data_IF_357519079625
#
_entry.id   IF_357519079625
#
_cell.length_a   1.000
_cell.length_b   1.000
_cell.length_c   1.000
_cell.angle_alpha   90.00
_cell.angle_beta   90.00
_cell.angle_gamma   90.00
#
_symmetry.space_group_name_H-M   'P 1'
#
loop_
_entity.id
_entity.type
_entity.pdbx_description
1 polymer ?
#
# COMPACT_ATOMS: atom_id res chain seq x y z
N UNK A 1 13.37 24.90 24.26
CA UNK A 1 11.63 24.40 23.66
C UNK A 1 10.94 25.38 23.20
N UNK A 2 10.67 26.70 24.24
CA UNK A 2 9.92 27.56 23.67
C UNK A 2 10.19 28.08 22.66
N UNK A 3 11.28 28.80 22.27
CA UNK A 3 12.15 29.64 20.66
C UNK A 3 11.73 28.33 19.70
N UNK A 4 11.87 27.40 19.98
CA UNK A 4 11.38 25.83 18.99
C UNK A 4 9.89 26.20 18.76
N UNK A 5 9.10 25.95 19.75
CA UNK A 5 7.71 25.94 19.63
C UNK A 5 6.95 27.24 18.86
N UNK A 6 7.70 28.36 18.93
CA UNK A 6 7.41 29.80 18.30
C UNK A 6 8.41 29.86 16.50
N UNK A 7 8.74 28.88 16.41
CA UNK A 7 9.56 28.76 14.98
C UNK A 7 10.67 29.06 14.74
N UNK A 8 11.37 30.03 16.28
CA UNK A 8 12.46 30.08 15.89
C UNK A 8 13.54 29.19 16.21
N UNK A 9 13.97 28.76 15.22
CA UNK A 9 14.64 27.13 15.36
C UNK A 9 16.24 27.62 15.61
N UNK A 10 16.87 28.51 14.83
CA UNK A 10 18.12 29.11 14.70
C UNK A 10 18.30 29.52 16.64
N UNK A 11 17.51 30.48 16.90
CA UNK A 11 17.86 30.61 18.63
C UNK A 11 17.35 29.12 19.91
N UNK A 12 16.77 28.29 19.36
CA UNK A 12 16.53 27.11 19.83
C UNK A 12 17.91 26.30 19.44
N UNK A 13 18.44 26.14 18.71
CA UNK A 13 19.56 25.02 18.63
C UNK A 13 20.32 26.06 19.04
N UNK A 14 21.12 27.53 19.30
CA UNK A 14 21.58 28.09 19.95
C UNK A 14 21.50 28.12 21.44
N UNK A 15 20.59 28.37 22.10
CA UNK A 15 20.60 28.29 23.47
C UNK A 15 21.02 26.92 24.13
N UNK A 16 20.21 25.45 23.07
CA UNK A 16 20.01 23.77 23.82
C UNK A 16 21.95 23.93 23.99
N UNK A 17 22.77 24.64 22.66
CA UNK A 17 23.77 24.02 22.73
C UNK A 17 24.73 25.01 23.92
N UNK A 18 24.46 26.00 24.18
CA UNK A 18 24.91 26.83 25.28
C UNK A 18 24.42 26.20 26.72
N UNK A 19 23.07 25.80 26.79
CA UNK A 19 22.62 24.84 28.49
C UNK A 19 23.34 23.62 27.96
N UNK A 20 23.87 22.80 27.21
CA UNK A 20 24.90 22.03 27.12
C UNK A 20 26.47 21.70 27.89
N UNK A 21 27.16 23.18 27.93
CA UNK A 21 28.25 23.42 28.43
C UNK A 21 27.71 24.39 29.94
N UNK A 22 26.43 24.16 30.43
CA UNK A 22 26.59 24.86 31.54
C UNK A 22 26.29 23.61 32.93
N UNK A 23 26.93 24.12 33.88
CA UNK A 23 26.70 23.07 34.70
C UNK A 23 25.25 22.82 35.82
N UNK A 24 24.92 21.54 35.42
CA UNK A 24 23.17 21.22 35.52
C UNK A 24 23.48 19.95 35.85
N UNK A 25 22.54 19.19 36.46
CA UNK A 25 21.73 17.44 36.95
C UNK A 25 21.89 16.97 34.97
N UNK A 26 22.23 15.77 35.33
CA UNK A 26 22.09 14.58 33.99
C UNK A 26 21.29 14.92 33.40
N UNK A 27 20.26 15.29 33.93
CA UNK A 27 18.60 15.57 33.25
C UNK A 27 18.45 16.60 32.61
N UNK A 28 18.94 17.86 33.10
CA UNK A 28 18.55 18.99 32.15
C UNK A 28 19.69 19.05 31.17
N UNK A 29 21.23 18.77 31.41
CA UNK A 29 21.95 18.60 29.84
C UNK A 29 21.56 17.16 28.94
N UNK A 30 20.84 16.03 29.65
CA UNK A 30 20.17 15.02 28.43
C UNK A 30 18.87 16.16 27.62
N UNK A 31 17.95 16.81 28.65
CA UNK A 31 16.78 17.66 27.98
C UNK A 31 17.40 18.82 26.58
N UNK A 32 18.85 19.19 27.36
CA UNK A 32 19.19 19.81 26.67
C UNK A 32 19.90 19.71 25.36
N UNK A 33 19.93 18.55 25.37
CA UNK A 33 20.72 17.83 23.99
C UNK A 33 19.76 17.05 22.88
N UNK A 34 19.07 16.87 23.51
CA UNK A 34 17.72 16.37 22.87
C UNK A 34 17.03 17.66 22.06
N UNK A 35 17.30 18.53 22.59
CA UNK A 35 16.35 20.13 22.56
C UNK A 35 17.42 20.31 21.14
N UNK A 36 18.51 20.46 21.62
CA UNK A 36 19.85 20.75 20.48
C UNK A 36 19.40 19.84 19.26
N UNK A 37 19.26 18.48 19.32
CA UNK A 37 19.44 17.54 18.32
C UNK A 37 17.81 18.12 17.44
N UNK A 38 16.59 18.36 18.24
CA UNK A 38 15.68 18.51 17.42
C UNK A 38 16.05 19.78 16.64
N UNK A 39 16.45 20.77 17.20
CA UNK A 39 16.31 21.84 16.34
C UNK A 39 17.83 21.88 15.08
N UNK A 40 18.52 21.35 15.92
CA UNK A 40 19.97 20.91 14.50
C UNK A 40 19.33 20.25 13.34
N UNK A 41 18.75 19.32 13.54
CA UNK A 41 18.16 18.43 12.50
C UNK A 41 16.77 19.06 11.59
N UNK A 42 16.09 19.66 12.21
CA UNK A 42 15.34 21.36 11.67
C UNK A 42 15.86 21.92 11.12
N UNK A 43 17.26 22.41 11.20
CA UNK A 43 17.68 23.33 10.04
C UNK A 43 18.37 22.69 9.05
N UNK A 44 18.98 21.13 9.09
CA UNK A 44 19.30 20.92 8.12
C UNK A 44 18.20 20.45 7.11
N UNK A 45 17.06 20.63 7.68
CA UNK A 45 15.46 19.74 6.70
C UNK A 45 15.69 21.11 6.01
N UNK A 46 15.90 23.01 6.64
CA UNK A 46 15.65 23.83 6.26
C UNK A 46 17.01 24.21 5.15
N UNK A 47 18.26 23.26 5.10
CA UNK A 47 19.25 23.31 4.30
C UNK A 47 20.50 23.60 4.90
N UNK A 48 20.75 23.28 6.29
CA UNK A 48 21.80 23.55 6.50
C UNK A 48 22.54 22.30 6.23
N UNK A 49 23.78 21.63 6.26
CA UNK A 49 24.65 20.87 5.68
C UNK A 49 24.15 19.80 6.86
N UNK A 50 24.16 18.39 6.01
CA UNK A 50 22.85 17.16 6.38
C UNK A 50 24.59 16.17 6.75
N UNK A 51 24.02 16.00 8.34
CA UNK A 51 25.12 15.17 8.90
C UNK A 51 24.82 13.70 9.75
N UNK A 52 24.94 12.91 9.21
CA UNK A 52 24.29 11.40 9.32
C UNK A 52 24.61 11.27 10.43
N UNK A 53 26.23 10.84 10.65
CA UNK A 53 27.51 10.32 11.90
C UNK A 53 26.58 11.47 12.99
N UNK A 54 26.41 12.41 13.02
CA UNK A 54 25.54 13.16 14.51
C UNK A 54 24.32 12.89 14.19
N UNK A 55 23.39 12.60 13.51
CA UNK A 55 21.96 12.00 13.86
C UNK A 55 22.17 10.28 14.01
N UNK A 56 22.69 9.69 13.65
CA UNK A 56 23.13 8.12 14.22
C UNK A 56 23.07 7.91 15.57
N UNK A 57 24.26 9.05 16.10
CA UNK A 57 24.54 9.22 17.45
C UNK A 57 23.66 9.48 18.54
N UNK A 58 22.95 10.91 17.69
CA UNK A 58 22.00 11.60 18.51
C UNK A 58 20.18 10.33 18.48
N UNK A 59 20.44 9.74 17.70
CA UNK A 59 19.12 8.84 18.02
C UNK A 59 19.49 7.74 18.76
N UNK A 60 20.82 7.22 18.94
CA UNK A 60 21.02 6.21 19.17
C UNK A 60 21.17 6.56 20.89
N UNK A 61 21.54 7.57 21.55
CA UNK A 61 21.25 8.33 22.72
C UNK A 61 20.00 8.51 22.66
N UNK A 62 18.76 8.94 22.32
CA UNK A 62 17.73 9.19 22.33
C UNK A 62 17.08 7.55 22.25
N UNK A 63 17.64 6.73 21.84
CA UNK A 63 17.03 5.44 22.11
C UNK A 63 17.41 4.99 23.67
N UNK A 64 19.14 5.21 23.85
CA UNK A 64 19.13 4.38 25.26
C UNK A 64 18.05 5.16 26.04
N UNK A 65 17.69 6.31 26.13
CA UNK A 65 16.81 6.90 27.27
C UNK A 65 15.43 6.98 27.19
N UNK A 66 15.46 6.64 25.89
CA UNK A 66 13.43 6.11 25.52
C UNK A 66 13.09 4.70 26.18
N UNK A 67 11.69 4.60 25.74
CA UNK A 67 10.75 3.41 26.03
C UNK A 67 10.46 3.63 24.79
N UNK A 68 10.28 2.21 23.72
CA UNK A 68 9.77 2.47 22.52
C UNK A 68 8.15 2.23 22.77
N UNK A 69 7.61 1.80 23.57
CA UNK A 69 6.11 1.63 23.71
C UNK A 69 5.17 3.12 23.60
N UNK A 70 4.26 2.66 22.89
CA UNK A 70 2.96 4.17 22.45
C UNK A 70 2.44 4.07 23.60
N UNK A 71 2.05 3.13 24.63
CA UNK A 71 0.89 4.03 25.61
C UNK A 71 2.08 4.51 26.80
N UNK A 72 3.49 4.14 27.12
CA UNK A 72 4.07 4.89 27.56
C UNK A 72 5.45 5.66 27.06
N UNK A 73 5.27 6.36 26.03
CA UNK A 73 6.30 7.27 25.63
C UNK A 73 7.11 7.96 26.35
N UNK A 74 7.84 8.20 27.05
CA UNK A 74 8.28 9.18 27.72
C UNK A 74 8.80 10.59 26.65
N UNK A 75 9.75 11.46 27.69
CA UNK A 75 10.26 12.72 26.58
C UNK A 75 10.99 12.25 25.51
N UNK A 76 11.60 11.35 25.61
CA UNK A 76 13.02 11.04 24.67
C UNK A 76 12.70 10.14 23.53
N UNK A 77 11.70 9.00 23.55
CA UNK A 77 11.03 8.84 22.89
C UNK A 77 10.38 9.57 21.72
N UNK A 78 8.83 10.28 22.51
CA UNK A 78 8.69 11.01 21.78
C UNK A 78 9.53 12.37 20.75
N UNK A 79 10.89 12.56 21.23
CA UNK A 79 11.52 13.41 21.04
C UNK A 79 12.10 12.77 19.20
N UNK A 80 12.71 11.22 19.82
CA UNK A 80 12.97 10.79 18.82
C UNK A 80 12.17 10.43 17.69
N UNK A 81 10.47 10.36 17.69
CA UNK A 81 9.71 9.85 17.17
C UNK A 81 9.12 11.25 16.08
N UNK A 82 9.68 12.59 16.60
CA UNK A 82 9.36 13.87 16.35
C UNK A 82 10.66 14.41 15.21
N UNK A 83 11.74 13.97 15.79
CA UNK A 83 12.96 14.20 14.63
C UNK A 83 12.84 13.28 13.30
N UNK A 84 12.56 12.19 13.75
CA UNK A 84 12.50 10.91 12.47
C UNK A 84 11.17 11.59 11.62
N UNK A 85 10.28 12.02 11.93
CA UNK A 85 9.13 11.71 11.58
C UNK A 85 9.31 13.78 10.13
N UNK A 86 9.45 14.50 11.84
CA UNK A 86 9.41 15.94 11.27
C UNK A 86 10.55 16.37 10.10
N UNK A 87 11.60 15.61 10.59
CA UNK A 87 12.84 16.41 9.77
C UNK A 87 13.67 15.14 9.02
N UNK A 88 14.00 14.11 9.30
CA UNK A 88 14.89 12.79 8.88
C UNK A 88 13.80 12.94 7.49
N UNK A 89 12.70 12.16 7.86
CA UNK A 89 11.25 12.00 6.69
C UNK A 89 11.07 12.69 5.42
N UNK A 90 11.03 14.13 6.36
CA UNK A 90 10.74 15.34 5.15
C UNK A 90 12.62 15.93 4.22
N UNK A 91 13.50 15.90 5.02
CA UNK A 91 14.43 16.18 3.99
C UNK A 91 14.43 14.76 2.89
N UNK A 92 14.48 13.48 3.19
CA UNK A 92 14.63 12.62 2.69
C UNK A 92 13.23 12.57 1.40
N UNK A 93 11.97 13.03 1.77
CA UNK A 93 11.07 13.58 0.84
C UNK A 93 11.07 15.01 -0.28
N UNK A 94 11.45 15.97 0.33
CA UNK A 94 12.33 16.72 -0.15
C UNK A 94 13.07 16.68 -1.67
N UNK A 95 14.10 15.48 -0.94
CA UNK A 95 15.08 14.83 -2.14
C UNK A 95 14.62 14.12 -2.95
N UNK A 96 13.49 13.57 -2.69
CA UNK A 96 12.57 12.80 -3.54
C UNK A 96 13.00 10.92 -3.54
N UNK A 97 13.75 10.69 -1.98
CA UNK A 97 14.25 9.36 -1.60
C UNK A 97 13.18 8.54 -0.93
N UNK A 98 12.56 7.89 -1.84
CA UNK A 98 11.23 7.12 -1.48
C UNK A 98 11.64 6.29 -0.48
N UNK A 99 13.24 5.39 -1.22
CA UNK A 99 13.43 4.44 -0.31
C UNK A 99 13.53 4.64 1.69
N UNK A 100 14.51 5.38 1.49
CA UNK A 100 14.70 6.34 2.54
C UNK A 100 13.43 6.91 3.63
N UNK A 101 12.30 7.31 2.81
CA UNK A 101 11.21 7.31 3.24
C UNK A 101 10.57 6.41 3.72
N UNK A 102 10.51 5.60 3.08
CA UNK A 102 9.77 3.72 3.64
C UNK A 102 10.29 3.41 4.37
N UNK A 103 11.43 3.36 4.35
CA UNK A 103 12.38 2.43 5.54
C UNK A 103 12.36 3.50 6.98
N UNK A 104 12.19 4.84 6.92
CA UNK A 104 12.14 5.26 8.69
C UNK A 104 10.87 5.66 8.57
N UNK A 105 10.40 5.04 8.32
CA UNK A 105 8.40 5.26 8.59
C UNK A 105 8.29 3.70 9.20
N UNK A 106 8.86 2.31 8.26
CA UNK A 106 9.06 1.41 8.66
C UNK A 106 9.89 0.79 10.07
N UNK A 107 11.25 1.92 10.27
CA UNK A 107 11.49 1.47 11.52
C UNK A 107 10.77 2.83 12.63
N UNK A 108 9.73 3.47 12.74
CA UNK A 108 9.02 4.24 13.41
C UNK A 108 7.72 2.96 13.77
N UNK A 109 7.37 2.78 12.81
CA UNK A 109 6.50 1.40 13.03
C UNK A 109 6.51 0.48 13.67
N UNK A 110 8.13 0.18 13.37
CA UNK A 110 8.15 -1.14 14.37
C UNK A 110 8.26 -1.10 15.59
N UNK A 111 9.31 -0.02 16.35
CA UNK A 111 8.82 0.93 17.39
C UNK A 111 7.99 0.87 18.08
N UNK A 112 6.87 0.91 17.65
CA UNK A 112 5.24 1.34 17.81
C UNK A 112 4.81 -0.31 18.26
N UNK A 113 5.52 -1.33 17.73
CA UNK A 113 4.83 -2.80 18.41
C UNK A 113 5.48 -3.37 19.30
N UNK A 114 4.51 -4.06 19.90
CA UNK A 114 4.97 -4.46 21.16
C UNK A 114 6.29 -5.74 21.15
N UNK A 115 7.33 -5.76 21.82
CA UNK A 115 8.70 -7.04 21.91
C UNK A 115 8.24 -7.98 21.76
N UNK A 116 7.16 -8.19 22.68
CA UNK A 116 6.95 -9.52 22.46
C UNK A 116 5.96 -10.54 21.48
N UNK A 117 6.03 -9.63 20.38
CA UNK A 117 5.27 -9.88 19.15
C UNK A 117 6.04 -10.49 17.90
N UNK A 118 6.54 -11.84 18.40
CA UNK A 118 7.25 -12.28 17.66
C UNK A 118 6.28 -13.76 16.71
N UNK A 119 4.99 -13.44 16.95
CA UNK A 119 4.39 -14.99 16.29
C UNK A 119 3.42 -13.96 15.65
N UNK A 120 2.79 -12.69 15.82
CA UNK A 120 2.38 -12.05 14.63
C UNK A 120 3.46 -11.68 13.46
N UNK A 121 3.14 -12.43 12.40
CA UNK A 121 4.01 -12.03 10.97
C UNK A 121 2.86 -11.08 10.68
N UNK A 122 3.19 -9.78 11.38
CA UNK A 122 2.47 -7.97 10.88
C UNK A 122 3.01 -8.11 9.59
N UNK A 123 1.76 -8.32 8.53
CA UNK A 123 1.60 -7.69 6.87
C UNK A 123 1.49 -6.45 7.52
N UNK A 124 1.88 -5.32 7.06
CA UNK A 124 1.44 -3.94 6.79
C UNK A 124 0.33 -3.90 5.93
N UNK A 125 -0.49 -3.59 6.43
CA UNK A 125 -1.80 -2.97 5.49
C UNK A 125 -2.93 -4.22 5.45
N UNK A 126 -3.28 -5.68 6.38
CA UNK A 126 -3.92 -6.59 6.64
C UNK A 126 -4.32 -6.37 8.03
N UNK A 127 -3.77 -5.66 8.83
CA UNK A 127 -4.23 -5.30 10.29
C UNK A 127 -5.33 -4.49 10.36
N UNK A 128 -6.53 -5.19 11.14
CA UNK A 128 -7.77 -4.11 11.34
C UNK A 128 -7.42 -2.79 11.49
N UNK A 129 -6.34 -2.77 12.68
CA UNK A 129 -5.96 -1.54 13.14
C UNK A 129 -5.12 -0.45 11.79
N UNK A 130 -4.71 -1.00 10.88
CA UNK A 130 -4.53 -0.32 9.40
C UNK A 130 -4.56 1.34 9.21
N UNK A 131 -5.56 1.91 9.70
CA UNK A 131 -5.89 3.03 9.39
C UNK A 131 -5.10 3.94 9.55
N UNK A 132 -3.75 3.92 10.07
CA UNK A 132 -2.95 4.91 10.51
C UNK A 132 -1.66 3.98 10.29
N UNK A 133 -1.41 3.94 9.16
CA UNK A 133 0.20 2.44 8.97
C UNK A 133 0.68 3.49 7.80
N UNK A 134 1.49 4.25 8.32
CA UNK A 134 1.89 5.68 6.79
C UNK A 134 3.26 4.18 6.57
N UNK A 135 3.38 3.33 6.91
CA UNK A 135 4.33 2.76 6.44
C UNK A 135 3.93 1.72 5.14
N UNK A 136 2.76 1.39 5.54
CA UNK A 136 2.50 0.70 4.36
C UNK A 136 1.42 1.78 3.22
N UNK A 137 0.90 2.98 4.07
CA UNK A 137 0.75 3.92 2.83
C UNK A 137 2.14 4.63 2.06
N UNK A 138 2.90 4.48 2.60
CA UNK A 138 4.20 4.95 1.44
C UNK A 138 4.65 4.03 0.23
N UNK A 139 4.14 2.47 1.23
CA UNK A 139 5.02 1.14 0.23
C UNK A 139 3.46 1.53 -0.90
N UNK A 140 2.44 1.48 -0.51
CA UNK A 140 1.11 1.39 -1.69
C UNK A 140 1.27 2.71 -2.26
N UNK A 141 1.94 3.76 -2.17
CA UNK A 141 2.41 4.99 -3.41
C UNK A 141 3.23 4.71 -3.87
N UNK A 142 4.24 3.59 -3.97
CA UNK A 142 4.98 3.24 -4.95
C UNK A 142 4.38 2.75 -6.28
N UNK A 143 4.96 3.10 -7.28
CA UNK A 143 4.70 1.95 -8.45
C UNK A 143 5.71 0.85 -8.09
N UNK A 144 5.18 -0.62 -9.23
CA UNK A 144 5.87 -1.71 -8.76
C UNK A 144 7.63 -1.58 -9.13
N UNK A 145 8.07 -0.57 -9.85
CA UNK A 145 9.17 -0.23 -9.85
C UNK A 145 9.74 -0.20 -9.07
N UNK A 146 9.67 0.95 -8.05
CA UNK A 146 9.78 1.93 -7.16
C UNK A 146 10.02 1.16 -5.96
N UNK A 147 8.62 -0.01 -5.86
CA UNK A 147 8.90 -1.06 -4.72
C UNK A 147 9.86 -1.94 -4.85
N UNK A 148 9.76 -2.77 -6.42
CA UNK A 148 10.96 -3.41 -6.79
C UNK A 148 12.22 -2.70 -5.95
N UNK A 149 12.67 -1.54 -6.32
CA UNK A 149 13.94 -0.82 -5.98
C UNK A 149 14.05 -0.58 -4.55
N UNK A 150 13.10 -0.52 -3.79
CA UNK A 150 13.00 -0.42 -2.39
C UNK A 150 13.13 -2.37 -1.78
N UNK A 151 12.52 -2.68 -2.02
CA UNK A 151 13.01 -4.18 -1.81
C UNK A 151 14.54 -4.47 -1.91
N UNK A 152 15.27 -3.87 -3.09
CA UNK A 152 16.37 -4.41 -3.34
C UNK A 152 17.20 -3.57 -2.29
N UNK A 153 16.93 -2.34 -2.12
CA UNK A 153 17.46 -0.90 -0.86
C UNK A 153 17.44 -1.81 0.41
N UNK A 154 16.73 -2.17 0.83
CA UNK A 154 16.38 -3.31 2.12
C UNK A 154 17.42 -4.15 2.08
N UNK A 155 18.05 -4.86 1.02
CA UNK A 155 18.97 -5.89 0.98
C UNK A 155 20.60 -5.51 0.67
N UNK A 156 20.28 -4.28 0.29
CA UNK A 156 21.99 -4.03 0.11
C UNK A 156 22.61 -4.04 1.50
N UNK A 157 24.07 -3.86 1.03
CA UNK A 157 24.79 -3.33 2.03
C UNK A 157 25.34 -1.59 1.92
N UNK A 158 24.88 -0.76 2.79
CA UNK A 158 25.12 0.45 2.62
C UNK A 158 26.27 0.93 3.69
N UNK A 159 27.48 0.60 3.02
CA UNK A 159 28.69 0.74 4.06
C UNK A 159 29.09 2.42 3.69
N UNK A 160 28.88 2.92 3.22
CA UNK A 160 28.43 4.43 2.98
C UNK A 160 27.64 5.25 3.53
N UNK A 161 27.03 4.95 4.14
CA UNK A 161 25.70 5.74 4.56
C UNK A 161 25.01 5.11 5.87
N UNK A 162 25.63 5.41 6.91
CA UNK A 162 25.54 5.28 8.64
C UNK A 162 24.08 5.22 8.43
N UNK A 163 23.60 6.09 8.44
CA UNK A 163 22.32 6.37 8.91
C UNK A 163 21.15 5.66 7.72
N UNK A 164 21.39 5.22 7.06
CA UNK A 164 20.39 3.69 6.05
C UNK A 164 20.86 2.66 7.03
N UNK A 165 21.97 2.22 7.11
CA UNK A 165 22.28 0.74 7.61
C UNK A 165 21.79 1.33 9.19
N UNK A 166 21.67 2.58 9.73
CA UNK A 166 21.02 2.79 11.17
C UNK A 166 19.42 2.49 11.12
N UNK A 167 18.94 3.12 10.06
CA UNK A 167 17.21 2.97 10.19
C UNK A 167 16.91 1.23 9.73
N UNK A 168 17.60 0.71 8.59
CA UNK A 168 17.15 -0.29 8.39
C UNK A 168 17.83 -1.53 9.45
N UNK A 169 18.67 -1.76 10.14
CA UNK A 169 18.90 -2.06 11.55
C UNK A 169 17.91 -2.50 12.18
N UNK A 170 17.08 -1.17 12.37
CA UNK A 170 16.06 -0.80 13.40
C UNK A 170 14.64 -1.55 12.39
N UNK A 171 14.27 -1.25 11.31
CA UNK A 171 13.11 -1.60 10.47
C UNK A 171 13.48 -3.48 9.94
N UNK A 172 12.64 -4.13 11.37
CA UNK A 172 12.42 -5.40 11.04
C UNK A 172 11.69 -6.40 10.67
N UNK A 173 11.12 -4.94 9.27
CA UNK A 173 9.80 -5.48 8.26
C UNK A 173 10.64 -6.59 6.77
N UNK A 174 10.91 -7.52 7.16
CA UNK A 174 11.73 -8.31 6.26
C UNK A 174 10.77 -9.62 5.65
N UNK A 175 9.34 -9.69 5.68
CA UNK A 175 8.74 -11.00 5.47
C UNK A 175 9.24 -10.86 3.65
N UNK A 176 9.70 -12.00 2.82
CA UNK A 176 9.91 -12.00 1.76
C UNK A 176 8.33 -12.23 0.99
N UNK A 177 7.00 -13.24 1.86
CA UNK A 177 6.07 -13.17 1.47
C UNK A 177 5.54 -12.47 1.32
N UNK A 178 5.18 -10.94 2.06
CA UNK A 178 4.61 -10.01 2.23
C UNK A 178 4.71 -9.40 0.82
N UNK A 179 6.19 -8.69 0.68
CA UNK A 179 6.77 -7.75 -0.32
C UNK A 179 6.53 -9.05 -1.64
N UNK A 180 6.69 -9.94 -1.69
CA UNK A 180 6.59 -11.00 -2.80
C UNK A 180 4.78 -10.19 -3.38
N UNK A 181 4.03 -10.74 -2.39
CA UNK A 181 2.70 -10.26 -2.23
C UNK A 181 2.13 -8.82 -2.95
N UNK A 182 2.72 -7.82 -2.29
CA UNK A 182 2.54 -6.89 -2.42
C UNK A 182 2.74 -6.18 -3.60
N UNK A 183 4.21 -6.97 -4.10
CA UNK A 183 4.82 -6.57 -5.46
C UNK A 183 4.21 -7.26 -6.71
N UNK A 184 3.77 -8.42 -6.33
CA UNK A 184 2.64 -8.98 -7.65
C UNK A 184 1.70 -8.52 -7.95
N UNK A 185 0.79 -7.79 -6.55
CA UNK A 185 -0.92 -6.82 -6.50
C UNK A 185 -0.09 -5.89 -7.34
N UNK A 186 0.93 -4.90 -7.13
CA UNK A 186 1.06 -3.81 -7.94
C UNK A 186 1.18 -4.09 -9.33
N UNK A 187 2.13 -4.99 -9.79
CA UNK A 187 2.70 -5.17 -10.79
C UNK A 187 1.26 -6.02 -11.20
N UNK A 188 0.37 -6.53 -10.99
CA UNK A 188 -1.57 -6.83 -11.03
C UNK A 188 -2.08 -5.55 -11.79
N UNK A 189 -1.75 -4.17 -11.04
CA UNK A 189 -2.76 -2.90 -10.91
C UNK A 189 -1.93 -2.26 -12.37
N UNK A 190 -0.69 -2.70 -12.38
CA UNK A 190 0.08 -2.02 -13.35
C UNK A 190 -0.40 -3.02 -14.91
N UNK A 191 -1.22 -3.87 -14.91
CA UNK A 191 -1.81 -4.65 -15.93
C UNK A 191 -0.29 -5.55 -16.75
N UNK A 192 0.45 -5.56 -15.32
CA UNK A 192 1.44 -6.23 -16.39
C UNK A 192 1.71 -7.76 -15.65
N UNK A 193 1.04 -8.69 -15.95
CA UNK A 193 0.12 -9.92 -15.38
C UNK A 193 1.68 -10.84 -15.64
N UNK A 194 2.00 -10.93 -16.86
CA UNK A 194 3.95 -11.59 -16.97
C UNK A 194 4.51 -11.13 -15.97
N UNK A 195 4.66 -10.44 -15.45
CA UNK A 195 5.93 -10.22 -14.77
C UNK A 195 5.77 -10.07 -13.31
N UNK A 196 3.81 -10.18 -13.19
CA UNK A 196 3.69 -10.71 -11.86
C UNK A 196 3.79 -12.22 -11.21
N UNK A 197 3.78 -12.78 -12.24
CA UNK A 197 3.54 -14.40 -12.57
C UNK A 197 5.28 -14.97 -11.29
N UNK A 198 5.87 -14.50 -11.84
CA UNK A 198 7.30 -15.30 -11.02
C UNK A 198 7.66 -14.29 -9.68
N UNK A 199 6.92 -13.44 -9.32
CA UNK A 199 7.14 -12.44 -8.19
C UNK A 199 6.15 -13.48 -7.04
N UNK A 200 4.79 -13.57 -7.50
CA UNK A 200 3.68 -14.44 -6.94
C UNK A 200 3.82 -15.68 -6.64
N UNK A 201 4.67 -16.60 -7.53
CA UNK A 201 4.83 -17.84 -7.66
C UNK A 201 5.94 -17.92 -6.38
N UNK A 202 6.40 -17.39 -5.54
CA UNK A 202 7.27 -17.28 -4.79
C UNK A 202 6.79 -16.90 -3.57
N UNK A 203 5.38 -17.05 -3.29
CA UNK A 203 4.59 -16.64 -2.12
C UNK A 203 3.82 -17.36 -2.15
N UNK A 204 4.26 -18.82 -0.34
CA UNK A 204 3.47 -20.01 0.05
C UNK A 204 2.06 -19.72 0.12
N UNK A 205 1.22 -20.73 -0.36
CA UNK A 205 0.00 -20.74 -0.09
C UNK A 205 -0.76 -20.29 1.07
N UNK A 206 0.08 -21.14 1.76
CA UNK A 206 0.13 -20.99 3.96
C UNK A 206 0.06 -19.54 4.28
N UNK A 207 1.06 -18.90 3.39
CA UNK A 207 0.64 -16.91 3.64
C UNK A 207 -0.36 -16.46 3.40
N UNK A 208 -0.70 -16.66 1.89
CA UNK A 208 -2.23 -16.31 1.73
C UNK A 208 -3.29 -16.59 2.39
N UNK A 209 -3.33 -17.58 2.96
CA UNK A 209 -4.38 -18.80 3.88
C UNK A 209 -4.29 -17.88 4.97
N UNK A 210 -3.29 -17.51 5.65
CA UNK A 210 -3.13 -16.54 6.86
C UNK A 210 -3.59 -15.09 6.51
N UNK A 211 -3.99 -14.70 5.65
CA UNK A 211 -4.55 -13.32 5.42
C UNK A 211 -5.86 -13.23 5.53
N UNK A 212 -5.89 -12.29 6.20
CA UNK A 212 -8.06 -12.18 6.50
C UNK A 212 -8.44 -11.84 5.19
N UNK A 213 -8.04 -11.90 4.08
CA UNK A 213 -8.79 -11.40 2.81
C UNK A 213 -8.64 -12.76 2.23
N UNK A 214 -8.15 -14.18 2.45
CA UNK A 214 -8.67 -15.34 1.87
C UNK A 214 -9.95 -15.50 2.60
N UNK A 215 -11.13 -15.32 3.65
CA UNK A 215 -12.47 -15.20 2.95
C UNK A 215 -12.90 -14.82 2.08
N UNK A 216 -12.75 -13.81 1.87
CA UNK A 216 -12.95 -13.21 0.31
C UNK A 216 -12.73 -13.63 -0.89
N UNK A 217 -11.49 -14.19 -0.57
CA UNK A 217 -11.13 -14.91 -1.81
C UNK A 217 -11.81 -15.96 -2.21
N UNK A 218 -12.07 -17.09 -1.16
CA UNK A 218 -13.00 -17.96 -1.44
C UNK A 218 -14.19 -17.94 -1.98
N UNK A 219 -14.88 -16.88 -1.38
CA UNK A 219 -16.58 -16.63 -2.22
C UNK A 219 -16.36 -15.85 -3.14
N UNK A 220 -15.42 -15.30 -3.85
CA UNK A 220 -15.28 -14.71 -5.61
C UNK A 220 -14.49 -15.30 -6.04
N UNK A 221 -15.37 -14.98 -7.67
CA UNK A 221 -14.75 -16.24 -8.58
C UNK A 221 -14.44 -14.64 -10.08
N UNK A 222 -13.42 -13.86 -10.33
CA UNK A 222 -13.21 -13.02 -11.33
C UNK A 222 -13.73 -13.64 -12.38
N UNK A 223 -13.95 -14.68 -12.89
CA UNK A 223 -14.93 -15.37 -13.64
C UNK A 223 -16.26 -14.81 -14.07
N UNK A 224 -16.63 -14.66 -12.77
CA UNK A 224 -18.36 -14.67 -13.09
C UNK A 224 -18.16 -13.23 -13.40
N UNK A 225 -19.00 -12.55 -14.02
CA UNK A 225 -19.50 -11.70 -14.25
C UNK A 225 -20.57 -11.00 -12.96
N UNK A 226 -20.91 -10.11 -12.21
CA UNK A 226 -21.72 -9.51 -11.65
C UNK A 226 -22.19 -8.50 -11.82
N UNK A 227 -23.46 -8.23 -13.13
CA UNK A 227 -23.79 -7.01 -13.38
C UNK A 227 -25.06 -6.70 -12.58
N UNK A 228 -25.43 -7.56 -12.05
CA UNK A 228 -26.96 -7.77 -11.61
C UNK A 228 -26.91 -7.51 -10.18
N UNK A 229 -25.73 -7.39 -9.41
CA UNK A 229 -25.72 -6.94 -7.92
C UNK A 229 -25.58 -5.20 -7.55
N UNK A 230 -26.22 -5.10 -6.75
CA UNK A 230 -26.36 -4.06 -6.12
C UNK A 230 -24.41 -3.20 -5.58
N UNK A 231 -24.14 -4.40 -4.82
CA UNK A 231 -23.11 -4.06 -3.52
C UNK A 231 -21.94 -5.04 -3.67
N UNK A 232 -20.79 -3.79 -3.74
CA UNK A 232 -19.39 -5.13 -4.05
C UNK A 232 -18.98 -5.05 -2.63
N UNK A 233 -18.83 -6.33 -2.42
CA UNK A 233 -18.08 -6.80 -0.99
C UNK A 233 -17.16 -6.45 -1.07
N UNK A 234 -16.63 -5.43 0.51
CA UNK A 234 -15.56 -4.20 0.62
C UNK A 234 -15.16 -5.35 2.12
N UNK A 235 -15.85 -6.12 2.93
CA UNK A 235 -15.60 -6.24 4.23
C UNK A 235 -16.10 -7.89 4.36
N UNK A 236 -15.50 -8.71 4.83
CA UNK A 236 -15.81 -9.80 5.56
C UNK A 236 -17.03 -10.37 5.69
N UNK A 237 -18.14 -8.78 6.63
CA UNK A 237 -18.91 -8.68 7.50
C UNK A 237 -19.95 -8.74 5.86
N UNK A 238 -19.75 -8.11 4.99
CA UNK A 238 -20.62 -7.81 3.79
C UNK A 238 -21.26 -9.37 3.26
N UNK A 239 -20.33 -10.65 3.55
CA UNK A 239 -20.31 -11.80 2.93
C UNK A 239 -21.58 -12.24 3.71
N UNK A 240 -21.84 -11.84 4.98
CA UNK A 240 -23.24 -12.17 5.31
C UNK A 240 -22.21 -13.69 6.25
N UNK A 241 -21.35 -13.94 6.98
CA UNK A 241 -20.42 -15.12 7.11
C UNK A 241 -20.47 -14.91 8.11
N UNK A 242 -20.15 -15.88 9.60
CA UNK A 242 -19.56 -15.44 11.07
C UNK A 242 -18.39 -16.04 10.58
N UNK A 243 -17.11 -15.02 11.04
CA UNK A 243 -16.23 -15.11 11.30
C UNK A 243 -15.81 -16.57 12.00
N UNK A 244 -16.09 -16.42 13.51
CA UNK A 244 -15.43 -18.26 14.31
C UNK A 244 -16.00 -19.01 13.57
N UNK A 245 -16.36 -19.30 12.70
CA UNK A 245 -17.06 -20.66 12.57
C UNK A 245 -16.53 -20.78 10.76
N UNK A 246 -15.89 -20.06 9.66
CA UNK A 246 -15.25 -20.18 8.92
C UNK A 246 -13.94 -20.86 8.76
N UNK A 247 -13.48 -21.82 8.84
CA UNK A 247 -12.43 -22.11 8.82
C UNK A 247 -11.86 -22.26 6.84
N UNK A 248 -11.11 -21.24 6.31
CA UNK A 248 -10.97 -21.30 4.74
C UNK A 248 -9.62 -21.75 4.53
N UNK A 249 -9.65 -22.63 3.69
CA UNK A 249 -8.66 -23.13 2.71
C UNK A 249 -8.68 -23.14 1.69
N UNK A 250 -8.07 -21.63 1.00
CA UNK A 250 -7.58 -21.75 -0.61
C UNK A 250 -6.42 -23.06 -0.99
N UNK A 251 -7.35 -23.82 -2.27
CA UNK A 251 -6.44 -24.52 -3.00
C UNK A 251 -5.13 -24.04 -3.89
N UNK A 252 -5.47 -22.52 -4.27
CA UNK A 252 -4.34 -22.06 -5.01
C UNK A 252 -4.42 -20.63 -4.68
N UNK A 253 -3.30 -19.63 -4.80
CA UNK A 253 -3.88 -18.51 -4.97
C UNK A 253 -4.33 -18.18 -6.46
N UNK A 254 -5.18 -17.02 -6.09
CA UNK A 254 -6.16 -16.46 -6.95
C UNK A 254 -5.65 -15.43 -7.80
N UNK A 255 -4.13 -14.85 -7.38
CA UNK A 255 -4.03 -14.19 -8.06
C UNK A 255 -2.77 -14.68 -9.05
N UNK A 256 -2.22 -15.36 -9.02
CA UNK A 256 -1.75 -16.21 -10.02
C UNK A 256 -1.88 -17.02 -11.57
N UNK A 257 -3.76 -17.49 -10.61
CA UNK A 257 -4.60 -17.85 -11.59
C UNK A 257 -4.95 -16.81 -12.72
N UNK A 258 -5.56 -15.76 -12.24
CA UNK A 258 -5.51 -14.40 -12.24
C UNK A 258 -4.58 -14.05 -13.65
N UNK A 259 -3.39 -13.82 -13.46
CA UNK A 259 -2.32 -13.82 -14.06
C UNK A 259 -2.21 -14.60 -15.14
N UNK A 260 -2.27 -16.08 -15.21
CA UNK A 260 -1.84 -16.48 -16.15
C UNK A 260 -3.34 -16.78 -16.92
N UNK A 261 -4.40 -16.55 -16.78
CA UNK A 261 -5.55 -16.77 -17.37
C UNK A 261 -5.60 -15.19 -17.81
N UNK A 262 -5.46 -13.60 -17.64
CA UNK A 262 -5.35 -12.67 -18.22
C UNK A 262 -4.16 -12.45 -19.53
N UNK A 263 -2.91 -13.12 -19.24
CA UNK A 263 -2.22 -13.39 -20.15
C UNK A 263 -2.64 -14.41 -21.16
N UNK A 264 -2.93 -15.48 -21.23
CA UNK A 264 -3.44 -16.29 -21.92
C UNK A 264 -4.37 -15.75 -22.97
N UNK A 265 -5.82 -15.18 -22.28
CA UNK A 265 -7.04 -13.97 -22.85
C UNK A 265 -6.51 -12.94 -23.61
N UNK A 266 -5.45 -12.07 -23.02
CA UNK A 266 -5.29 -11.40 -23.93
C UNK A 266 -4.12 -11.47 -25.39
N UNK A 267 -3.34 -12.32 -25.33
CA UNK A 267 -2.84 -12.87 -26.03
C UNK A 267 -3.78 -13.73 -27.56
N UNK A 268 -4.92 -13.68 -26.92
CA UNK A 268 -6.21 -15.14 -27.75
C UNK A 268 -6.83 -13.69 -28.82
N UNK A 269 -6.97 -12.58 -27.50
CA UNK A 269 -7.39 -11.70 -28.20
C UNK A 269 -6.55 -10.91 -29.17
N UNK A 270 -5.58 -10.54 -28.90
CA UNK A 270 -4.77 -9.98 -30.01
C UNK A 270 -4.72 -10.72 -31.33
N UNK A 271 -4.52 -12.23 -31.22
CA UNK A 271 -4.43 -13.13 -32.27
C UNK A 271 -5.60 -12.92 -33.50
N UNK A 272 -6.84 -12.63 -32.17
CA UNK A 272 -8.07 -12.95 -32.80
C UNK A 272 -8.56 -11.07 -33.33
N UNK A 273 -7.91 -10.64 -32.80
CA UNK A 273 -8.16 -8.87 -33.90
C UNK A 273 -7.26 -9.09 -34.88
N UNK A 274 -5.91 -9.51 -35.15
CA UNK A 274 -5.41 -9.58 -36.44
C UNK A 274 -6.10 -10.47 -37.18
N UNK A 275 -6.09 -11.46 -36.99
CA UNK A 275 -6.99 -12.33 -37.66
C UNK A 275 -8.63 -11.98 -38.33
N UNK A 276 -8.88 -10.91 -37.83
CA UNK A 276 -10.41 -10.68 -37.95
C UNK A 276 -11.34 -11.56 -37.45
N UNK A 277 -10.97 -12.39 -36.31
CA UNK A 277 -11.73 -13.84 -36.05
C UNK A 277 -13.63 -13.55 -35.81
N UNK A 278 -14.20 -14.61 -35.73
CA UNK A 278 -15.37 -14.31 -35.32
C UNK A 278 -15.19 -14.34 -33.36
N UNK A 279 -14.26 -15.42 -32.88
CA UNK A 279 -14.35 -15.34 -31.90
C UNK A 279 -13.94 -14.16 -30.94
N UNK A 280 -13.84 -12.97 -31.69
CA UNK A 280 -12.98 -11.90 -30.68
C UNK A 280 -13.65 -11.46 -30.11
N UNK A 281 -14.74 -10.87 -30.64
CA UNK A 281 -16.42 -10.47 -29.61
C UNK A 281 -16.14 -11.51 -27.82
N UNK A 282 -16.32 -12.74 -28.10
CA UNK A 282 -16.51 -13.52 -27.33
C UNK A 282 -15.28 -13.70 -26.11
N UNK A 283 -13.72 -13.41 -26.66
CA UNK A 283 -12.70 -12.83 -25.88
C UNK A 283 -12.82 -11.65 -25.32
N UNK A 284 -13.27 -10.90 -26.04
CA UNK A 284 -13.65 -9.44 -25.51
C UNK A 284 -14.21 -9.35 -24.04
N UNK A 285 -15.53 -10.22 -24.50
CA UNK A 285 -16.45 -10.17 -23.18
C UNK A 285 -16.04 -11.07 -21.89
N UNK A 286 -15.15 -11.83 -22.06
CA UNK A 286 -14.45 -12.75 -20.88
C UNK A 286 -13.14 -11.32 -20.27
N UNK A 287 -12.71 -10.50 -21.15
CA UNK A 287 -11.47 -9.82 -20.44
C UNK A 287 -12.33 -8.42 -19.86
N UNK A 288 -13.59 -8.40 -20.17
CA UNK A 288 -14.11 -7.42 -19.65
C UNK A 288 -14.45 -7.21 -18.42
N UNK A 289 -15.15 -8.67 -18.38
CA UNK A 289 -15.32 -9.28 -16.51
C UNK A 289 -14.34 -9.39 -16.03
N UNK A 290 -13.29 -9.33 -16.36
CA UNK A 290 -12.17 -9.77 -15.55
C UNK A 290 -11.46 -8.68 -15.19
N UNK A 291 -11.39 -7.76 -15.83
CA UNK A 291 -10.95 -6.28 -16.16
C UNK A 291 -12.09 -5.70 -14.84
N UNK A 292 -13.16 -5.82 -15.15
CA UNK A 292 -14.34 -5.29 -14.29
C UNK A 292 -13.87 -5.56 -12.98
N UNK A 293 -14.06 -6.56 -12.50
CA UNK A 293 -13.95 -7.60 -11.41
C UNK A 293 -12.75 -7.42 -10.86
N UNK A 294 -11.68 -6.89 -11.28
CA UNK A 294 -10.25 -6.56 -10.80
C UNK A 294 -10.28 -5.07 -10.35
N UNK A 295 -11.15 -4.41 -11.04
CA UNK A 295 -11.25 -3.20 -10.44
C UNK A 295 -11.72 -2.69 -9.06
N UNK A 296 -11.36 -1.19 -8.86
CA UNK A 296 -11.80 -0.98 -7.95
C UNK A 296 -13.12 -1.13 -7.41
N UNK A 297 -14.16 -1.15 -8.75
CA UNK A 297 -15.51 -1.06 -8.09
C UNK A 297 -15.84 -2.29 -8.52
N UNK A 298 -15.27 -3.33 -8.84
CA UNK A 298 -15.26 -4.98 -8.32
C UNK A 298 -15.11 -5.84 -7.15
N UNK A 299 -15.75 -6.97 -7.12
CA UNK A 299 -15.63 -8.04 -5.96
C UNK A 299 -14.48 -8.55 -5.51
N UNK A 300 -13.56 -8.70 -6.95
CA UNK A 300 -12.08 -9.18 -6.92
C UNK A 300 -10.67 -8.22 -6.70
N UNK A 301 -11.38 -6.92 -6.04
CA UNK A 301 -10.49 -5.79 -5.80
C UNK A 301 -9.26 -6.62 -5.08
N UNK A 302 -9.34 -7.20 -4.65
CA UNK A 302 -7.78 -7.80 -3.81
C UNK A 302 -6.95 -8.66 -5.09
N UNK A 303 -7.26 -8.59 -6.02
CA UNK A 303 -6.48 -8.69 -7.52
C UNK A 303 -5.14 -7.56 -7.86
N UNK A 304 -5.80 -6.27 -7.29
CA UNK A 304 -5.14 -4.85 -7.46
C UNK A 304 -4.39 -4.35 -6.46
N UNK A 305 -5.26 -4.09 -5.34
CA UNK A 305 -5.18 -3.88 -3.74
C UNK A 305 -4.89 -4.41 -3.09
N UNK A 306 -3.85 -4.59 -2.35
CA UNK A 306 -3.11 -5.19 -1.12
C UNK A 306 -4.07 -5.54 0.07
N UNK A 307 -4.70 -4.49 0.76
CA UNK A 307 -5.60 -4.81 1.95
C UNK A 307 -6.85 -4.04 1.82
N UNK A 308 -7.45 -3.16 1.44
CA UNK A 308 -8.80 -2.50 1.62
C UNK A 308 -8.90 -1.77 -0.37
N UNK A 309 -9.96 -2.41 -0.61
CA UNK A 309 -10.95 -1.46 -1.60
C UNK A 309 -10.43 -0.54 -1.31
N UNK A 310 -10.11 0.03 -2.45
CA UNK A 310 -9.24 1.74 -2.49
C UNK A 310 -11.03 2.63 -2.47
N UNK A 311 -10.81 3.76 -2.48
CA UNK A 311 -12.18 4.45 -2.71
C UNK A 311 -12.49 5.02 -3.15
N UNK A 312 -12.93 3.75 -4.02
CA UNK A 312 -13.38 4.10 -5.26
C UNK A 312 -12.65 4.80 -6.43
N UNK A 313 -11.36 4.86 -6.39
CA UNK A 313 -11.28 5.70 -7.61
C UNK A 313 -9.60 4.73 -7.94
N UNK A 314 -9.27 4.91 -9.32
CA UNK A 314 -7.84 4.44 -9.38
C UNK A 314 -6.85 5.22 -8.82
N UNK A 315 -5.88 4.89 -8.66
CA UNK A 315 -4.40 5.81 -8.41
C UNK A 315 -3.74 5.98 -9.76
N UNK A 316 -2.89 6.87 -9.42
CA UNK A 316 -2.61 7.92 -11.14
C UNK A 316 -1.42 6.86 -11.49
N UNK A 317 -1.04 5.89 -11.50
CA UNK A 317 -0.20 4.76 -11.57
C UNK A 317 -0.97 3.51 -12.12
N UNK A 318 -1.50 3.21 -11.40
CA UNK A 318 -2.73 1.96 -11.92
C UNK A 318 -3.31 2.30 -13.65
N UNK A 319 -3.40 1.17 -14.11
CA UNK A 319 -4.00 0.62 -15.30
C UNK A 319 -6.01 0.79 -14.73
N UNK A 320 -6.34 1.39 -15.63
CA UNK A 320 -7.98 2.31 -15.31
C UNK A 320 -8.48 0.65 -15.89
N UNK A 321 -8.56 -0.21 -14.91
CA UNK A 321 -9.51 -1.77 -15.47
C UNK A 321 -11.00 -1.52 -15.45
N UNK A 322 -11.35 -0.22 -15.02
CA UNK A 322 -12.99 0.04 -15.24
C UNK A 322 -12.83 0.56 -16.83
N UNK A 323 -11.89 1.18 -16.87
CA UNK A 323 -12.13 1.73 -18.57
C UNK A 323 -11.25 0.93 -19.78
N UNK A 324 -10.54 -0.05 -18.83
CA UNK A 324 -10.58 -1.41 -20.07
C UNK A 324 -11.41 -2.40 -20.20
N UNK A 325 -12.66 -2.24 -19.38
CA UNK A 325 -13.34 -3.38 -19.57
C UNK A 325 -14.68 -2.87 -20.32
N UNK A 326 -15.20 -1.05 -19.93
CA UNK A 326 -15.62 -0.39 -21.00
C UNK A 326 -15.48 -0.43 -22.18
N UNK A 327 -13.78 -0.69 -22.48
CA UNK A 327 -12.95 -0.61 -23.60
C UNK A 327 -13.18 -1.97 -24.95
N UNK A 328 -13.45 -3.18 -23.95
CA UNK A 328 -13.77 -4.83 -24.58
C UNK A 328 -15.22 -4.90 -24.64
N UNK A 329 -16.11 -4.04 -23.71
CA UNK A 329 -17.66 -4.37 -23.75
C UNK A 329 -17.92 -3.58 -25.13
N UNK A 330 -17.09 -2.52 -25.56
CA UNK A 330 -17.35 -1.58 -26.98
C UNK A 330 -16.88 -2.79 -28.16
N UNK A 331 -16.64 -3.92 -28.00
CA UNK A 331 -16.49 -4.77 -28.48
C UNK A 331 -17.24 -6.24 -28.86
N UNK A 332 -17.32 -6.38 -27.60
CA UNK A 332 -18.61 -7.59 -27.63
C UNK A 332 -19.61 -7.10 -28.28
N UNK A 333 -20.24 -6.00 -27.84
CA UNK A 333 -21.78 -5.55 -28.17
C UNK A 333 -21.71 -5.74 -29.38
N UNK A 334 -20.78 -5.80 -30.50
CA UNK A 334 -20.96 -5.70 -31.88
C UNK A 334 -21.21 -7.04 -32.42
N UNK A 335 -21.34 -8.18 -31.24
CA UNK A 335 -22.13 -9.22 -31.66
C UNK A 335 -23.45 -9.40 -31.17
N UNK A 336 -24.20 -10.16 -32.38
CA UNK A 336 -25.74 -10.16 -32.03
C UNK A 336 -26.53 -10.81 -30.75
N UNK A 337 -25.43 -12.20 -30.60
CA UNK A 337 -25.32 -12.77 -29.43
C UNK A 337 -25.30 -11.90 -28.09
N UNK A 338 -24.20 -11.02 -28.02
CA UNK A 338 -23.59 -10.94 -26.70
C UNK A 338 -24.01 -8.98 -26.66
N UNK A 339 -24.62 -8.87 -27.75
CA UNK A 339 -25.00 -7.02 -27.84
C UNK A 339 -25.62 -6.71 -26.68
N UNK A 340 -26.73 -7.67 -25.92
CA UNK A 340 -27.68 -7.04 -24.91
C UNK A 340 -27.15 -7.01 -23.47
N UNK A 341 -26.33 -8.00 -23.25
CA UNK A 341 -25.45 -7.67 -21.75
C UNK A 341 -24.81 -6.85 -22.24
N UNK A 342 -23.65 -6.84 -22.91
CA UNK A 342 -22.40 -6.11 -22.94
C UNK A 342 -23.07 -4.49 -22.89
N UNK A 343 -24.30 -4.13 -23.48
CA UNK A 343 -24.78 -2.91 -23.89
C UNK A 343 -25.41 -3.01 -21.99
N UNK A 344 -25.67 -3.73 -21.37
CA UNK A 344 -26.35 -3.88 -20.12
C UNK A 344 -24.93 -3.64 -19.20
N UNK A 345 -24.11 -4.73 -19.04
CA UNK A 345 -22.45 -4.27 -18.22
C UNK A 345 -22.15 -3.29 -18.40
N UNK A 346 -21.74 -1.96 -19.81
CA UNK A 346 -21.28 -1.15 -20.42
C UNK A 346 -21.95 -0.09 -19.25
N UNK A 347 -23.46 -0.47 -19.11
CA UNK A 347 -24.12 1.17 -18.60
C UNK A 347 -23.81 0.59 -17.03
N UNK A 348 -23.32 -0.68 -16.75
CA UNK A 348 -23.42 -0.94 -15.39
C UNK A 348 -22.01 -0.10 -14.58
N UNK A 349 -21.12 -0.95 -15.59
CA UNK A 349 -19.74 0.31 -15.20
C UNK A 349 -19.77 1.43 -15.11
N UNK A 350 -20.22 2.05 -16.31
CA UNK A 350 -20.33 3.53 -16.31
C UNK A 350 -21.20 4.36 -15.06
N UNK A 351 -21.80 3.37 -14.64
CA UNK A 351 -22.79 3.81 -13.58
C UNK A 351 -21.47 3.94 -11.95
N UNK A 352 -20.84 2.97 -11.83
CA UNK A 352 -20.21 2.79 -10.51
C UNK A 352 -19.16 3.55 -11.06
N UNK A 353 -18.19 3.54 -11.99
CA UNK A 353 -17.38 4.94 -12.38
C UNK A 353 -18.09 6.56 -11.78
N UNK A 354 -19.13 6.52 -12.57
CA UNK A 354 -19.81 8.51 -11.59
C UNK A 354 -20.25 8.58 -10.77
N UNK A 355 -20.32 7.16 -10.30
CA UNK A 355 -21.23 7.43 -8.95
C UNK A 355 -19.65 6.99 -7.42
N UNK A 356 -18.84 6.98 -8.19
CA UNK A 356 -17.53 6.69 -7.34
C UNK A 356 -18.28 5.08 -6.37
N UNK A 357 -18.74 4.23 -7.26
CA UNK A 357 -19.48 3.16 -6.47
C UNK A 357 -20.18 2.57 -5.44
N UNK A 358 -20.45 4.57 -4.92
CA UNK A 358 -21.43 4.37 -4.20
C UNK A 358 -22.67 4.69 -4.16
N UNK A 359 -23.40 3.20 -4.23
CA UNK A 359 -25.24 3.06 -4.72
C UNK A 359 -26.29 3.13 -3.83
N UNK A 360 -25.77 3.66 -2.71
CA UNK A 360 -26.46 4.08 -1.63
C UNK A 360 -27.17 5.36 -1.92
N UNK A 361 -28.56 4.91 -2.28
CA UNK A 361 -29.56 5.95 -2.63
C UNK A 361 -29.88 6.16 -4.05
N UNK A 362 -29.43 5.30 -4.83
CA UNK A 362 -29.84 5.67 -6.05
C UNK A 362 -30.76 4.07 -6.64
N UNK A 363 -31.96 5.36 -7.13
CA UNK A 363 -33.11 3.76 -7.09
C UNK A 363 -32.37 3.60 -8.60
N UNK A 364 -32.95 2.38 -8.70
CA UNK A 364 -32.97 0.82 -9.85
C UNK A 364 -33.64 1.84 -11.01
N UNK A 365 -34.35 2.70 -10.69
CA UNK A 365 -35.25 3.08 -11.86
C UNK A 365 -34.12 4.00 -13.19
N UNK A 366 -33.34 4.88 -12.46
CA UNK A 366 -32.03 5.36 -13.45
C UNK A 366 -31.45 4.53 -14.16
N UNK A 367 -31.40 3.68 -13.92
CA UNK A 367 -30.36 1.95 -14.14
C UNK A 367 -31.08 1.93 -15.49
N UNK A 368 -32.09 1.36 -15.59
CA UNK A 368 -33.03 1.08 -16.12
C UNK A 368 -33.11 1.89 -17.96
N UNK A 369 -33.26 3.63 -17.42
CA UNK A 369 -33.09 4.51 -17.98
C UNK A 369 -32.18 4.18 -19.42
N UNK A 370 -30.90 4.00 -18.83
CA UNK A 370 -29.83 4.07 -19.27
C UNK A 370 -29.69 2.56 -20.27
N UNK A 371 -30.67 1.25 -19.91
CA UNK A 371 -30.97 0.23 -20.97
C UNK A 371 -31.86 0.95 -22.22
N UNK A 372 -32.63 1.94 -21.88
CA UNK A 372 -33.84 2.44 -23.00
C UNK A 372 -33.42 3.02 -24.33
#
# INVERSE_FOLDING_TARGET
MVSYTLGDIKAAELKSRLAMTMKGTVLECDNARAIHFLASTALMREGAPFDADFIVKELRFLNSKGTPYPWDMNYYSRVFDRVVTQNIIAYYAKHHNLNMVAAAQGMLERRRLPKNDHEYTYSPGYSRYANYDEYFGSLDSMTANQLRDYIVFMHEKHDNDVLAQFILQQNKYRNPSYFNDLLGTKLIAEGRFSEALPVLKKVPLSYVNGLGIALIMAHRDYKKPRWFFKQRVKDIYDLGVDEELEKVSLKYNQKITFCEDMSRLEQRYELAKLANNATRPELAMQLAVRYYQASCYGDCWYLTHYDKPCDDSTRAWEKDFAQQAMTYLDVAKKDVKLKQEALYARAYVQLNVTTNGSWYGYDFKEYQQLLK
#
